data_IF_329173962171
#
_entry.id   IF_329173962171
#
_cell.length_a   1.000
_cell.length_b   1.000
_cell.length_c   1.000
_cell.angle_alpha   90.00
_cell.angle_beta   90.00
_cell.angle_gamma   90.00
#
_symmetry.space_group_name_H-M   'P 1'
#
loop_
_entity.id
_entity.type
_entity.pdbx_description
1 polymer ?
#
# COMPACT_ATOMS: atom_id res chain seq x y z
N UNK A 1 -5.21 -34.04 11.29
CA UNK A 1 -5.14 -32.98 10.80
C UNK A 1 -3.32 -33.18 9.70
N UNK A 2 -2.95 -33.06 8.97
CA UNK A 2 -1.70 -33.64 8.67
C UNK A 2 -0.87 -32.47 8.93
N UNK A 3 0.40 -32.98 9.68
CA UNK A 3 1.48 -31.67 9.71
C UNK A 3 1.66 -31.05 8.66
N UNK A 4 1.76 -31.68 7.15
CA UNK A 4 1.95 -30.94 6.06
C UNK A 4 0.94 -30.19 5.53
N UNK A 5 -0.63 -30.36 6.04
CA UNK A 5 -1.48 -29.56 5.79
C UNK A 5 -1.09 -28.15 6.50
N UNK A 6 -0.68 -28.24 8.10
CA UNK A 6 -0.72 -27.39 8.87
C UNK A 6 0.53 -25.92 8.21
N UNK A 7 1.38 -26.83 7.46
CA UNK A 7 2.55 -26.10 7.43
C UNK A 7 2.23 -25.19 6.14
N UNK A 8 1.47 -25.97 4.94
CA UNK A 8 0.55 -25.15 3.99
C UNK A 8 -0.02 -24.34 4.10
N UNK A 9 -1.06 -24.11 5.38
CA UNK A 9 -1.78 -23.30 5.71
C UNK A 9 -1.31 -21.83 6.48
N UNK A 10 -0.12 -22.28 6.66
CA UNK A 10 0.44 -20.87 7.48
C UNK A 10 1.45 -20.57 6.06
N UNK A 11 2.06 -21.07 5.14
CA UNK A 11 2.61 -20.61 3.94
C UNK A 11 1.09 -19.72 3.09
N UNK A 12 0.65 -20.44 3.09
CA UNK A 12 -0.69 -19.52 2.81
C UNK A 12 -0.99 -18.16 3.06
N UNK A 13 -1.07 -18.26 4.54
CA UNK A 13 -0.77 -16.98 5.39
C UNK A 13 -0.07 -15.33 4.80
N UNK A 14 1.34 -16.11 4.68
CA UNK A 14 2.37 -15.54 4.01
C UNK A 14 2.09 -14.89 2.74
N UNK A 15 2.14 -15.29 2.23
CA UNK A 15 1.97 -15.07 0.44
C UNK A 15 0.05 -14.68 -0.09
N UNK A 16 -0.58 -14.79 1.26
CA UNK A 16 -1.53 -13.66 1.29
C UNK A 16 -1.38 -12.64 1.56
N UNK A 17 0.16 -12.13 2.78
CA UNK A 17 0.63 -10.83 3.00
C UNK A 17 1.10 -10.27 1.87
N UNK A 18 1.95 -10.78 0.93
CA UNK A 18 2.49 -10.36 -0.13
C UNK A 18 1.46 -10.15 -1.21
N UNK A 19 0.54 -10.78 -1.46
CA UNK A 19 -0.70 -10.70 -2.46
C UNK A 19 -1.08 -9.10 -2.38
N UNK A 20 -1.87 -8.86 -1.32
CA UNK A 20 -2.56 -7.81 -0.45
C UNK A 20 -1.65 -6.62 -0.94
N UNK A 21 -0.73 -6.36 -0.87
CA UNK A 21 0.40 -4.92 -1.77
C UNK A 21 0.35 -4.67 -2.89
N UNK A 22 0.34 -5.96 -3.57
CA UNK A 22 1.10 -6.46 -4.62
C UNK A 22 0.07 -5.94 -6.30
N UNK A 23 -1.19 -6.39 -5.34
CA UNK A 23 -2.64 -6.06 -6.46
C UNK A 23 -2.71 -4.58 -6.24
N UNK A 24 -2.87 -4.12 -5.91
CA UNK A 24 -2.37 -2.12 -5.41
C UNK A 24 -1.59 -1.68 -6.45
N UNK A 25 0.21 -2.00 -6.44
CA UNK A 25 0.70 -1.79 -7.12
C UNK A 25 1.19 -1.91 -8.29
N UNK A 26 0.51 -2.94 -8.80
CA UNK A 26 0.74 -3.76 -10.00
C UNK A 26 0.43 -2.98 -11.58
N UNK A 27 -0.48 -2.33 -11.43
CA UNK A 27 -0.76 -1.64 -12.57
C UNK A 27 0.04 -0.28 -12.61
N UNK A 28 1.03 0.49 -11.70
CA UNK A 28 1.64 1.71 -11.87
C UNK A 28 2.39 1.84 -12.55
N UNK A 29 2.92 0.81 -13.66
CA UNK A 29 3.82 0.95 -14.71
C UNK A 29 3.21 0.55 -16.23
N UNK A 30 2.21 0.03 -15.95
CA UNK A 30 1.24 -0.68 -17.61
C UNK A 30 0.31 0.68 -17.89
N UNK A 31 0.24 1.34 -17.20
CA UNK A 31 -0.92 2.88 -17.28
C UNK A 31 -1.00 3.07 -18.47
N UNK A 32 -0.34 3.40 -19.29
CA UNK A 32 0.10 3.42 -20.45
C UNK A 32 -0.34 2.68 -22.04
N UNK A 33 -0.20 1.46 -21.59
CA UNK A 33 -0.21 0.31 -22.07
C UNK A 33 -2.03 0.25 -22.32
N UNK A 34 -2.76 -0.09 -21.13
CA UNK A 34 -3.94 0.17 -20.92
C UNK A 34 -4.83 1.14 -21.37
N UNK A 35 -4.03 2.11 -20.95
CA UNK A 35 -4.92 3.56 -21.99
C UNK A 35 -5.17 3.81 -23.34
N UNK A 36 -4.47 2.80 -23.78
CA UNK A 36 -3.77 2.80 -25.31
C UNK A 36 -4.93 1.39 -25.87
N UNK A 37 -5.05 0.43 -24.88
CA UNK A 37 -5.30 -0.58 -25.63
C UNK A 37 -7.30 -0.18 -25.08
N UNK A 38 -7.50 0.16 -23.78
CA UNK A 38 -8.83 0.59 -24.02
C UNK A 38 -9.26 1.94 -24.49
N UNK A 39 -8.61 3.09 -25.39
CA UNK A 39 -9.02 3.99 -26.51
C UNK A 39 -9.10 5.32 -25.46
N UNK A 40 -8.77 5.25 -24.17
CA UNK A 40 -8.27 6.60 -23.26
C UNK A 40 -7.17 6.95 -23.14
N UNK A 41 -7.19 8.22 -22.45
CA UNK A 41 -5.55 9.04 -21.94
C UNK A 41 -5.08 7.83 -20.54
N UNK A 42 -3.61 7.90 -20.97
CA UNK A 42 -3.17 7.65 -19.57
C UNK A 42 -3.59 8.14 -17.96
N UNK A 43 -3.65 9.61 -18.57
CA UNK A 43 -4.39 9.76 -17.06
C UNK A 43 -5.66 9.24 -16.61
N UNK A 44 -6.82 9.26 -17.36
CA UNK A 44 -8.00 8.34 -17.21
C UNK A 44 -7.85 6.94 -16.99
N UNK A 45 -6.96 5.96 -17.68
CA UNK A 45 -6.35 5.17 -16.83
C UNK A 45 -5.80 4.77 -15.57
N UNK A 46 -5.29 6.34 -15.08
CA UNK A 46 -4.32 6.24 -14.05
C UNK A 46 -5.63 5.82 -12.48
N UNK A 47 -6.74 6.39 -13.13
CA UNK A 47 -8.27 6.49 -11.90
C UNK A 47 -8.36 5.27 -11.61
N UNK A 48 -7.91 3.38 -12.24
CA UNK A 48 -7.54 2.51 -11.59
C UNK A 48 -6.88 2.31 -10.33
N UNK A 49 -6.12 2.74 -10.05
CA UNK A 49 -5.43 2.79 -9.06
C UNK A 49 -6.24 3.89 -7.68
N UNK A 50 -6.79 4.78 -8.14
CA UNK A 50 -7.78 5.06 -7.43
C UNK A 50 -8.76 4.68 -7.09
N UNK A 51 -9.49 3.47 -7.99
CA UNK A 51 -10.60 3.05 -7.57
C UNK A 51 -10.72 1.96 -6.88
N UNK A 52 -9.49 1.53 -7.06
CA UNK A 52 -8.88 0.15 -5.90
C UNK A 52 -8.53 1.07 -4.99
N UNK A 53 -8.03 1.68 -4.39
CA UNK A 53 -7.67 2.46 -3.16
C UNK A 53 -8.61 3.06 -2.35
N UNK A 54 -9.55 3.52 -3.08
CA UNK A 54 -10.21 4.29 -2.19
C UNK A 54 -11.27 3.46 -1.69
N UNK A 55 -11.91 2.72 -2.36
CA UNK A 55 -12.93 1.73 -1.67
C UNK A 55 -11.68 0.50 -0.51
N UNK A 56 -10.61 0.12 -1.00
CA UNK A 56 -9.77 -0.46 -0.26
C UNK A 56 -9.57 0.25 0.81
N UNK A 57 -9.05 1.33 0.92
CA UNK A 57 -8.70 2.35 2.51
C UNK A 57 -9.76 2.44 3.31
N UNK A 58 -11.38 3.01 2.72
CA UNK A 58 -12.48 2.69 3.48
C UNK A 58 -12.71 1.71 3.94
N UNK A 59 -12.73 0.16 3.09
CA UNK A 59 -13.62 -0.78 3.94
C UNK A 59 -12.63 -1.26 4.81
N UNK A 60 -11.06 -0.88 4.93
CA UNK A 60 -9.92 -0.84 5.66
C UNK A 60 -10.33 -1.61 7.16
N UNK A 61 -11.71 0.51 7.37
CA UNK A 61 -11.66 0.77 8.98
C UNK A 61 -12.53 -0.24 9.60
N UNK A 62 -12.94 -1.03 8.79
CA UNK A 62 -14.39 -1.98 9.23
C UNK A 62 -14.27 -3.48 9.29
N UNK A 63 -12.93 -3.54 8.21
CA UNK A 63 -12.56 -4.75 7.80
C UNK A 63 -12.83 -6.06 8.76
N UNK A 64 -11.47 -5.78 10.00
CA UNK A 64 -11.26 -6.38 10.84
C UNK A 64 -12.46 -6.53 12.30
N UNK A 65 -13.64 -5.37 12.48
CA UNK A 65 -14.48 -5.75 13.54
C UNK A 65 -15.85 -6.65 12.35
N UNK A 66 -15.60 -6.20 11.19
CA UNK A 66 -16.53 -7.14 10.34
C UNK A 66 -16.59 -8.89 10.43
N UNK A 67 -14.98 -8.72 9.81
CA UNK A 67 -14.21 -10.29 9.85
C UNK A 67 -14.95 -11.20 11.24
N UNK A 68 -14.27 -10.33 12.66
CA UNK A 68 -14.62 -10.88 13.94
C UNK A 68 -15.95 -11.68 13.88
N UNK A 69 -17.11 -10.40 13.59
CA UNK A 69 -18.29 -10.68 13.27
C UNK A 69 -18.87 -12.24 12.80
N UNK A 70 -18.54 -12.20 11.57
CA UNK A 70 -18.96 -12.97 10.58
C UNK A 70 -18.38 -14.37 10.38
N UNK A 71 -17.65 -14.41 11.23
CA UNK A 71 -16.25 -15.84 11.56
C UNK A 71 -15.11 -15.03 10.51
N UNK A 72 -13.71 -15.34 11.22
CA UNK A 72 -13.01 -15.23 10.17
C UNK A 72 -12.41 -15.84 9.00
N UNK A 73 -12.81 -17.26 8.93
CA UNK A 73 -12.01 -18.01 8.23
C UNK A 73 -13.10 -17.83 7.07
N UNK A 74 -14.48 -17.80 6.89
CA UNK A 74 -15.47 -17.07 6.09
C UNK A 74 -15.03 -16.59 5.68
N UNK A 75 -14.48 -15.26 6.22
CA UNK A 75 -14.39 -13.76 5.69
C UNK A 75 -13.61 -13.80 5.10
N UNK A 76 -12.58 -14.66 5.57
CA UNK A 76 -11.18 -14.34 4.46
C UNK A 76 -11.61 -15.30 2.90
N UNK A 77 -12.26 -16.30 2.92
CA UNK A 77 -13.05 -17.00 2.12
C UNK A 77 -13.69 -16.30 0.82
N UNK A 78 -14.68 -14.90 1.01
CA UNK A 78 -15.26 -14.56 0.97
C UNK A 78 -14.51 -13.48 -0.41
N UNK A 79 -13.92 -13.11 0.17
CA UNK A 79 -12.66 -11.76 0.38
C UNK A 79 -12.00 -12.51 -0.72
N UNK A 80 -10.91 -13.72 -0.31
CA UNK A 80 -10.68 -14.42 -1.89
C UNK A 80 -11.36 -14.54 -2.96
N UNK A 81 -12.93 -15.04 -3.24
CA UNK A 81 -13.78 -15.36 -4.04
C UNK A 81 -13.80 -14.15 -4.57
N UNK A 82 -14.08 -13.26 -3.92
CA UNK A 82 -14.71 -11.48 -4.40
C UNK A 82 -13.17 -11.04 -5.29
N UNK A 83 -12.17 -11.44 -4.67
CA UNK A 83 -10.54 -10.66 -5.47
C UNK A 83 -10.75 -11.53 -6.06
N UNK A 84 -10.87 -13.11 -6.69
CA UNK A 84 -10.95 -13.40 -8.01
C UNK A 84 -11.37 -13.33 -8.73
N UNK A 85 -13.08 -12.99 -8.66
CA UNK A 85 -13.90 -12.68 -9.43
C UNK A 85 -13.84 -11.32 -10.18
N UNK A 86 -13.25 -9.89 -9.27
CA UNK A 86 -12.83 -8.89 -9.56
C UNK A 86 -11.73 -8.95 -10.30
N UNK A 87 -11.04 -10.09 -9.72
CA UNK A 87 -9.59 -9.65 -11.23
C UNK A 87 -9.82 -10.56 -12.50
N UNK A 88 -10.50 -11.62 -12.25
CA UNK A 88 -11.52 -11.70 -13.86
C UNK A 88 -12.12 -10.84 -14.22
N UNK A 89 -12.93 -9.91 -14.05
CA UNK A 89 -13.54 -8.87 -14.03
C UNK A 89 -12.73 -7.86 -15.25
N UNK A 90 -11.16 -7.17 -14.34
CA UNK A 90 -10.59 -6.81 -14.58
C UNK A 90 -9.57 -7.40 -16.05
N UNK A 91 -9.26 -8.38 -16.00
CA UNK A 91 -8.62 -8.96 -17.25
C UNK A 91 -9.56 -9.26 -18.30
N UNK A 92 -10.94 -9.29 -18.16
CA UNK A 92 -11.61 -9.47 -19.34
C UNK A 92 -12.49 -7.95 -20.10
N UNK A 93 -12.20 -6.67 -18.98
CA UNK A 93 -12.62 -5.24 -19.35
C UNK A 93 -12.43 -5.06 -20.77
N UNK A 94 -13.78 -4.58 -21.49
CA UNK A 94 -13.47 -3.78 -22.68
C UNK A 94 -13.74 -2.62 -22.45
N UNK A 95 -13.72 -1.68 -21.66
CA UNK A 95 -13.91 -0.32 -21.28
C UNK A 95 -13.88 0.04 -19.79
N UNK A 96 -12.95 1.42 -20.06
CA UNK A 96 -12.61 1.79 -18.25
C UNK A 96 -13.51 1.55 -17.63
N UNK A 97 -14.51 1.92 -17.58
CA UNK A 97 -15.84 2.09 -16.75
C UNK A 97 -16.06 0.59 -15.90
N UNK A 98 -15.91 -0.59 -16.59
CA UNK A 98 -15.93 -1.63 -16.09
C UNK A 98 -15.16 -2.23 -15.39
N UNK A 99 -13.54 -1.55 -15.51
CA UNK A 99 -12.48 -1.64 -15.14
C UNK A 99 -12.25 -1.06 -14.17
N UNK A 100 -13.02 -0.21 -14.16
CA UNK A 100 -12.92 0.84 -12.22
C UNK A 100 -13.57 0.06 -11.43
N UNK A 101 -15.35 -0.35 -11.99
CA UNK A 101 -16.34 -1.06 -10.88
C UNK A 101 -15.34 -2.74 -10.66
N UNK A 102 -14.82 -3.08 -11.40
CA UNK A 102 -14.00 -4.43 -11.23
C UNK A 102 -12.89 -4.13 -9.75
N UNK A 103 -11.79 -3.29 -10.59
CA UNK A 103 -10.84 -2.67 -9.54
C UNK A 103 -11.78 -1.92 -8.12
N UNK A 104 -12.83 -1.56 -7.78
CA UNK A 104 -13.51 -0.72 -6.74
C UNK A 104 -13.44 -2.55 -6.09
N UNK A 105 -14.43 -3.21 -6.54
CA UNK A 105 -14.86 -4.73 -5.85
C UNK A 105 -13.58 -4.84 -5.45
N UNK A 106 -12.36 -5.20 -6.42
CA UNK A 106 -11.26 -5.49 -6.24
C UNK A 106 -10.69 -5.27 -4.58
N UNK A 107 -10.08 -3.65 -4.92
CA UNK A 107 -10.11 -3.29 -3.37
C UNK A 107 -10.78 -3.32 -1.99
N UNK A 108 -11.63 -3.43 -1.91
CA UNK A 108 -13.09 -3.67 -1.00
C UNK A 108 -12.36 -5.02 -0.65
N UNK A 109 -12.61 -5.95 -1.84
CA UNK A 109 -12.13 -8.20 -1.15
C UNK A 109 -10.80 -7.79 -0.55
N UNK A 110 -10.07 -7.35 -1.14
CA UNK A 110 -8.31 -7.33 -0.44
C UNK A 110 -8.20 -6.63 0.79
N UNK A 111 -9.25 -5.27 1.28
CA UNK A 111 -9.25 -4.86 2.45
C UNK A 111 -9.56 -5.68 3.56
N UNK A 112 -10.05 -6.99 3.51
CA UNK A 112 -10.30 -7.88 4.90
C UNK A 112 -9.39 -8.68 4.70
N UNK A 113 -8.69 -8.94 3.83
CA UNK A 113 -7.35 -9.71 3.71
C UNK A 113 -5.89 -9.59 5.00
N UNK A 114 -5.91 -8.55 4.88
CA UNK A 114 -4.20 -8.34 5.51
C UNK A 114 -4.65 -8.77 7.10
N UNK A 115 -5.82 -7.98 7.97
CA UNK A 115 -5.71 -8.04 9.07
C UNK A 115 -6.63 -8.89 9.57
N UNK A 116 -7.14 -9.82 8.84
CA UNK A 116 -7.60 -11.24 8.85
C UNK A 116 -6.27 -12.38 9.00
N UNK A 117 -5.52 -12.24 8.17
CA UNK A 117 -4.26 -13.15 7.85
C UNK A 117 -3.53 -12.46 9.03
N UNK A 118 -3.06 -11.53 8.94
CA UNK A 118 -2.03 -11.36 10.32
C UNK A 118 -2.77 -11.52 12.03
N UNK A 119 -4.06 -11.49 12.03
CA UNK A 119 -4.75 -11.68 13.09
C UNK A 119 -4.59 -13.67 13.23
N UNK A 120 -5.02 -14.26 11.94
CA UNK A 120 -5.10 -15.65 12.51
C UNK A 120 -3.23 -16.43 12.76
N UNK A 121 -2.52 -15.50 11.39
CA UNK A 121 -0.93 -15.57 12.32
C UNK A 121 -0.72 -15.40 13.30
N UNK A 122 -1.01 -14.31 14.36
CA UNK A 122 -0.84 -14.32 15.56
C UNK A 122 -1.43 -15.26 16.35
N UNK A 123 -2.67 -15.97 16.13
CA UNK A 123 -3.40 -16.99 16.81
C UNK A 123 -2.40 -18.07 16.72
N UNK A 124 -2.27 -18.37 16.00
CA UNK A 124 -1.24 -19.65 15.45
C UNK A 124 0.05 -19.84 16.09
N UNK A 125 0.81 -18.63 16.55
CA UNK A 125 2.05 -18.13 17.18
C UNK A 125 2.47 -18.45 18.20
N UNK A 126 2.83 -18.84 19.01
CA UNK A 126 3.44 -18.59 20.70
C UNK A 126 4.21 -17.50 20.74
N UNK A 127 3.40 -16.69 22.05
CA UNK A 127 3.95 -15.06 22.13
C UNK A 127 5.56 -15.17 21.58
N UNK A 128 6.41 -15.73 21.94
CA UNK A 128 8.09 -15.32 21.88
C UNK A 128 8.40 -15.93 20.30
N UNK A 129 7.44 -16.11 19.60
CA UNK A 129 7.72 -16.03 18.40
C UNK A 129 7.22 -15.38 17.57
N UNK A 130 6.22 -14.43 17.94
CA UNK A 130 5.34 -13.69 17.66
C UNK A 130 5.73 -12.30 16.72
N UNK A 131 6.87 -11.97 17.63
CA UNK A 131 7.25 -10.76 17.05
C UNK A 131 8.70 -10.78 15.61
N UNK A 132 8.76 -12.16 15.61
CA UNK A 132 9.28 -13.00 14.13
C UNK A 132 8.34 -12.33 13.16
N UNK A 133 7.52 -13.37 13.58
CA UNK A 133 5.89 -14.33 12.39
C UNK A 133 5.63 -12.68 11.97
N UNK A 134 5.45 -11.66 12.84
CA UNK A 134 4.76 -10.39 12.02
C UNK A 134 5.81 -9.46 11.52
N UNK A 135 7.10 -9.89 12.04
CA UNK A 135 8.23 -9.25 11.09
C UNK A 135 8.43 -9.51 9.76
N UNK A 136 8.36 -11.13 9.87
CA UNK A 136 7.98 -11.68 8.34
C UNK A 136 7.36 -11.60 7.72
N UNK A 137 6.12 -11.49 8.20
CA UNK A 137 4.80 -10.79 7.37
C UNK A 137 4.81 -9.86 6.63
N UNK A 138 5.29 -8.96 7.62
CA UNK A 138 5.59 -7.13 6.50
C UNK A 138 6.77 -7.10 5.78
N UNK A 139 7.58 -8.21 5.86
CA UNK A 139 8.71 -8.03 4.72
C UNK A 139 7.98 -8.96 3.57
N UNK A 140 7.29 -9.44 3.88
CA UNK A 140 6.24 -9.74 2.58
C UNK A 140 5.30 -9.57 1.96
N UNK A 141 4.86 -8.30 3.21
CA UNK A 141 4.62 -7.17 2.07
C UNK A 141 5.06 -5.90 1.51
N UNK A 142 6.04 -5.51 1.71
CA UNK A 142 7.10 -4.76 1.31
C UNK A 142 7.45 -5.37 0.08
N UNK A 143 8.08 -6.86 0.55
CA UNK A 143 8.40 -7.07 -0.96
C UNK A 143 7.52 -7.65 -1.98
N UNK A 144 6.10 -7.90 -2.00
CA UNK A 144 4.75 -8.01 -2.57
C UNK A 144 4.64 -6.42 -3.26
N UNK A 145 4.82 -5.16 -2.15
CA UNK A 145 4.60 -3.90 -3.02
C UNK A 145 5.70 -3.30 -3.88
N UNK A 146 7.03 -3.83 -3.55
CA UNK A 146 7.98 -3.33 -4.47
C UNK A 146 8.66 -4.03 -5.50
N UNK A 147 8.10 -5.26 -5.29
CA UNK A 147 8.23 -6.27 -6.85
C UNK A 147 6.81 -6.06 -7.94
N UNK A 148 5.46 -5.77 -7.31
CA UNK A 148 4.41 -5.23 -8.06
C UNK A 148 4.49 -4.16 -9.22
N UNK A 149 5.29 -3.50 -9.54
CA UNK A 149 5.94 -2.53 -11.01
C UNK A 149 6.39 -2.97 -11.53
N UNK A 150 7.20 -3.92 -11.55
CA UNK A 150 8.38 -4.79 -12.20
C UNK A 150 7.29 -6.00 -13.18
N UNK A 151 6.59 -6.87 -12.09
CA UNK A 151 6.11 -7.44 -12.79
C UNK A 151 4.90 -6.89 -13.27
N UNK A 152 3.79 -6.11 -13.31
CA UNK A 152 3.07 -5.40 -14.15
C UNK A 152 3.70 -4.91 -15.46
N UNK A 153 4.64 -4.39 -15.31
CA UNK A 153 5.31 -3.44 -16.35
C UNK A 153 6.01 -5.17 -17.15
N UNK A 154 6.34 -6.23 -16.73
CA UNK A 154 6.76 -7.56 -17.37
C UNK A 154 5.47 -7.86 -18.12
N UNK A 155 4.18 -8.20 -17.75
CA UNK A 155 2.64 -8.62 -18.22
C UNK A 155 2.57 -7.56 -19.29
N UNK A 156 2.74 -5.96 -19.28
CA UNK A 156 2.03 -5.35 -20.16
C UNK A 156 2.99 -5.40 -21.56
N UNK A 157 4.35 -5.90 -21.17
CA UNK A 157 5.14 -6.28 -22.40
C UNK A 157 4.11 -7.29 -23.88
N UNK A 158 3.58 -7.82 -23.36
CA UNK A 158 2.73 -9.20 -23.82
C UNK A 158 1.49 -8.66 -23.78
N UNK A 159 0.59 -8.56 -22.82
CA UNK A 159 -1.17 -8.16 -22.61
C UNK A 159 -1.08 -7.74 -21.01
N UNK A 160 -1.37 -6.65 -20.72
CA UNK A 160 -1.46 -5.52 -19.37
C UNK A 160 -2.67 -6.88 -18.63
N UNK A 161 -3.34 -7.41 -19.18
CA UNK A 161 -4.53 -8.19 -18.92
C UNK A 161 -3.77 -9.35 -17.43
N UNK A 162 -2.60 -10.02 -18.42
CA UNK A 162 -2.03 -11.40 -17.64
C UNK A 162 -2.08 -10.64 -16.36
N UNK A 163 -1.17 -10.11 -15.83
CA UNK A 163 -1.36 -9.18 -14.46
C UNK A 163 -2.28 -9.83 -13.78
N UNK A 164 -3.97 -9.71 -14.50
CA UNK A 164 -4.95 -9.81 -13.54
C UNK A 164 -5.10 -11.19 -13.18
N UNK A 165 -4.90 -12.40 -14.55
CA UNK A 165 -5.58 -13.65 -14.58
C UNK A 165 -4.33 -14.05 -13.38
N UNK A 166 -2.83 -13.69 -13.42
CA UNK A 166 -2.43 -13.81 -12.35
C UNK A 166 -2.60 -14.11 -11.06
N UNK A 167 -3.22 -12.66 -10.47
CA UNK A 167 -3.79 -12.15 -9.65
C UNK A 167 -5.10 -12.88 -9.16
N UNK A 168 -5.56 -13.45 -10.09
CA UNK A 168 -6.99 -14.24 -10.27
C UNK A 168 -6.48 -15.65 -9.68
N UNK A 169 -5.56 -16.41 -10.10
CA UNK A 169 -4.93 -17.88 -9.85
C UNK A 169 -4.34 -17.51 -8.83
N UNK A 170 -3.61 -16.85 -8.23
CA UNK A 170 -3.17 -16.89 -6.64
C UNK A 170 -3.84 -16.54 -5.76
N UNK A 171 -5.13 -15.48 -6.14
CA UNK A 171 -6.37 -15.55 -4.84
C UNK A 171 -6.77 -17.21 -5.11
N UNK A 172 -6.87 -17.45 -5.97
CA UNK A 172 -7.89 -18.51 -5.61
C UNK A 172 -7.29 -19.85 -5.34
N UNK A 173 -5.87 -19.79 -5.31
CA UNK A 173 -5.21 -21.10 -4.86
C UNK A 173 -4.94 -20.77 -3.15
N UNK A 174 -4.75 -19.63 -2.75
CA UNK A 174 -4.67 -19.16 -1.31
C UNK A 174 -6.19 -19.26 -0.32
N UNK A 175 -7.29 -18.81 -1.39
CA UNK A 175 -8.82 -19.11 -0.99
C UNK A 175 -8.98 -20.68 -0.95
N UNK A 176 -8.51 -21.81 -1.65
CA UNK A 176 -8.52 -23.32 -1.52
C UNK A 176 -8.11 -23.73 -0.75
N UNK A 177 -6.19 -23.21 -0.29
CA UNK A 177 -5.63 -23.76 0.62
C UNK A 177 -6.49 -23.53 2.67
N UNK A 178 -7.25 -22.20 2.46
CA UNK A 178 -7.37 -21.40 3.22
C UNK A 178 -6.81 -21.30 4.73
N UNK A 179 -7.65 -21.16 5.91
CA UNK A 179 -6.66 -20.50 6.91
C UNK A 179 -6.95 -22.17 8.05
N UNK A 180 -5.83 -21.97 8.81
CA UNK A 180 -5.75 -22.47 9.89
C UNK A 180 -6.53 -22.54 10.88
N UNK A 181 -7.52 -23.95 10.92
CA UNK A 181 -8.92 -24.05 11.87
C UNK A 181 -8.41 -23.58 13.34
N UNK A 182 -7.42 -23.36 13.83
CA UNK A 182 -7.69 -22.43 15.24
C UNK A 182 -7.82 -21.21 15.39
N UNK A 183 -8.84 -21.57 15.59
CA UNK A 183 -10.02 -19.64 15.92
C UNK A 183 -9.69 -19.84 17.19
N UNK A 184 -8.75 -19.03 18.01
CA UNK A 184 -9.24 -18.38 20.01
C UNK A 184 -10.61 -18.38 20.00
N UNK A 185 -11.22 -18.64 20.94
CA UNK A 185 -11.94 -18.65 21.58
C UNK A 185 -11.82 -16.83 21.42
N UNK A 186 -12.83 -16.33 21.07
CA UNK A 186 -13.41 -15.07 21.81
C UNK A 186 -13.76 -14.91 22.58
N UNK A 187 -12.70 -14.16 23.69
CA UNK A 187 -12.63 -13.72 25.06
C UNK A 187 -14.22 -13.16 25.60
N UNK A 188 -15.19 -13.57 26.11
CA UNK A 188 -16.50 -13.39 26.44
C UNK A 188 -15.98 -12.10 27.08
N UNK A 189 -16.68 -11.08 27.06
CA UNK A 189 -16.40 -9.67 27.71
C UNK A 189 -15.59 -8.35 27.44
N UNK A 190 -14.98 -8.73 26.04
CA UNK A 190 -14.16 -7.40 25.60
C UNK A 190 -15.15 -6.79 24.55
N UNK A 191 -15.74 -5.38 24.98
CA UNK A 191 -16.54 -4.61 24.26
C UNK A 191 -15.86 -4.16 23.07
N UNK A 192 -16.72 -4.32 21.80
CA UNK A 192 -16.33 -3.69 20.99
C UNK A 192 -15.80 -2.37 20.80
N UNK A 193 -14.73 -2.46 21.04
CA UNK A 193 -13.89 -1.17 20.83
C UNK A 193 -14.31 -0.64 19.77
N UNK A 194 -15.24 0.68 20.03
CA UNK A 194 -15.77 1.70 18.87
C UNK A 194 -14.30 2.17 18.10
N UNK A 195 -14.65 2.52 16.53
CA UNK A 195 -13.81 3.18 16.03
C UNK A 195 -13.22 4.90 15.93
N UNK A 196 -14.30 5.35 16.87
CA UNK A 196 -14.75 6.82 17.44
C UNK A 196 -13.39 6.29 18.37
N UNK A 197 -13.82 5.98 19.61
CA UNK A 197 -12.29 6.21 20.60
C UNK A 197 -11.00 5.78 20.38
N UNK A 198 -11.00 5.70 18.96
CA UNK A 198 -9.28 5.58 18.13
C UNK A 198 -9.10 7.38 17.11
N UNK A 199 -10.62 8.25 17.37
CA UNK A 199 -9.97 9.64 16.66
C UNK A 199 -9.98 10.28 17.51
N UNK A 200 -8.33 10.32 18.01
CA UNK A 200 -8.09 11.30 18.90
C UNK A 200 -6.80 12.14 18.54
N UNK A 201 -7.04 13.18 18.73
CA UNK A 201 -6.06 14.53 18.21
C UNK A 201 -4.41 13.85 17.62
N UNK A 202 -3.89 13.26 18.83
CA UNK A 202 -2.53 12.70 18.04
C UNK A 202 -2.64 11.75 17.16
N UNK A 203 -3.57 11.15 17.33
CA UNK A 203 -3.79 9.86 16.08
C UNK A 203 -4.25 10.53 14.44
N UNK A 204 -4.88 11.23 14.84
CA UNK A 204 -5.25 12.61 13.37
C UNK A 204 -3.97 12.88 13.01
N UNK A 205 -3.04 13.70 14.08
CA UNK A 205 -2.16 14.13 13.40
C UNK A 205 -1.36 13.57 12.68
N UNK A 206 -0.69 11.91 13.02
CA UNK A 206 -0.31 11.38 12.57
C UNK A 206 -0.49 10.49 11.19
N UNK A 207 -1.98 10.47 11.19
CA UNK A 207 -2.99 9.93 9.91
C UNK A 207 -2.83 11.03 8.89
N UNK A 208 -2.86 12.28 8.88
CA UNK A 208 -2.36 13.46 8.16
C UNK A 208 -1.37 13.63 7.77
N UNK A 209 -0.14 12.99 8.82
CA UNK A 209 1.05 12.97 7.64
C UNK A 209 1.42 11.60 7.28
N UNK A 210 0.46 10.33 7.50
CA UNK A 210 0.34 8.98 6.85
C UNK A 210 -0.18 9.21 5.19
N UNK A 211 -1.03 10.59 5.44
CA UNK A 211 -1.98 10.48 4.02
C UNK A 211 -1.09 11.26 3.04
N UNK A 212 -0.33 12.58 3.76
CA UNK A 212 0.71 13.26 3.17
C UNK A 212 2.20 12.27 2.45
N UNK A 213 2.43 12.02 3.37
CA UNK A 213 3.67 11.02 3.53
C UNK A 213 3.72 10.20 1.86
N UNK A 214 2.34 9.03 1.82
CA UNK A 214 2.34 8.17 0.68
C UNK A 214 1.95 8.83 -0.32
N UNK A 215 0.82 9.99 -0.20
CA UNK A 215 0.30 10.71 -1.40
C UNK A 215 1.63 11.52 -2.10
N UNK A 216 2.73 11.82 -1.36
CA UNK A 216 3.55 12.67 -2.04
C UNK A 216 4.97 11.52 -2.02
N UNK A 217 5.21 10.44 -1.96
CA UNK A 217 6.39 9.64 -1.77
C UNK A 217 5.33 8.27 -2.68
N UNK A 218 5.56 7.32 -2.24
CA UNK A 218 5.14 6.09 -2.47
C UNK A 218 3.66 5.81 -3.50
N UNK A 219 2.93 6.87 -2.98
CA UNK A 219 1.61 6.99 -4.13
C UNK A 219 2.11 7.90 -6.04
N UNK A 220 3.06 8.35 -5.57
CA UNK A 220 3.17 9.14 -6.83
C UNK A 220 4.26 7.77 -8.12
N UNK A 221 4.45 7.03 -7.57
CA UNK A 221 4.62 5.75 -8.77
C UNK A 221 4.17 6.00 -10.25
N UNK A 222 2.89 6.23 -10.07
CA UNK A 222 2.43 6.18 -11.79
C UNK A 222 2.50 7.60 -12.41
N UNK A 223 3.33 8.72 -11.28
CA UNK A 223 3.55 9.99 -12.14
C UNK A 223 5.10 9.95 -12.81
N UNK A 224 6.19 9.03 -11.87
CA UNK A 224 7.50 8.39 -12.17
C UNK A 224 7.49 7.75 -13.23
N UNK A 225 6.41 6.68 -13.39
CA UNK A 225 6.16 5.30 -15.01
C UNK A 225 5.76 7.02 -15.71
N UNK A 226 4.96 7.78 -16.01
CA UNK A 226 4.44 8.74 -17.04
C UNK A 226 5.57 9.75 -17.56
N UNK A 227 6.46 10.38 -16.35
CA UNK A 227 7.70 10.68 -16.85
C UNK A 227 8.78 9.93 -17.29
N UNK A 228 8.78 8.80 -16.89
CA UNK A 228 9.60 7.87 -17.60
C UNK A 228 9.74 7.68 -18.99
N UNK A 229 8.18 7.15 -19.36
CA UNK A 229 7.76 6.90 -20.55
C UNK A 229 7.77 8.50 -21.84
N UNK A 230 7.11 9.63 -20.92
CA UNK A 230 7.25 11.08 -21.80
C UNK A 230 8.96 11.47 -22.25
N UNK A 231 9.17 11.09 -21.23
CA UNK A 231 11.08 12.10 -21.51
C UNK A 231 11.87 10.85 -21.85
N UNK A 232 11.75 9.59 -21.00
CA UNK A 232 12.54 8.88 -21.22
C UNK A 232 12.58 7.32 -22.87
N UNK A 233 11.35 7.66 -22.76
CA UNK A 233 10.76 6.56 -23.78
C UNK A 233 10.66 4.95 -23.20
N UNK A 234 10.69 4.76 -22.01
CA UNK A 234 11.12 3.76 -21.40
C UNK A 234 9.86 2.95 -21.73
N UNK A 235 9.94 1.50 -21.98
CA UNK A 235 9.00 0.18 -21.92
C UNK A 235 8.57 0.17 -20.63
N UNK A 236 7.55 -0.80 -20.61
CA UNK A 236 6.84 -0.92 -19.42
C UNK A 236 6.86 -1.84 -18.51
N UNK A 237 8.36 -2.55 -18.58
CA UNK A 237 9.43 -3.35 -18.14
C UNK A 237 10.33 -2.65 -17.06
N UNK A 238 11.00 -1.27 -18.32
CA UNK A 238 12.08 -0.69 -17.50
C UNK A 238 11.39 0.42 -16.64
N UNK A 239 9.85 0.91 -16.79
CA UNK A 239 9.36 1.58 -16.13
C UNK A 239 8.96 0.76 -14.66
N UNK A 240 8.85 -0.57 -14.37
CA UNK A 240 8.68 -0.88 -13.48
C UNK A 240 10.21 -1.65 -12.74
N UNK A 241 11.23 -1.52 -13.40
CA UNK A 241 12.18 -1.91 -13.18
C UNK A 241 12.67 -0.15 -12.43
N UNK A 242 12.26 0.94 -12.89
CA UNK A 242 13.04 1.64 -11.88
C UNK A 242 11.78 2.29 -10.91
N UNK A 243 10.39 1.94 -10.85
CA UNK A 243 10.04 1.83 -9.71
C UNK A 243 10.12 1.13 -8.71
N UNK A 244 10.73 0.23 -8.94
CA UNK A 244 11.33 -1.06 -7.73
C UNK A 244 11.92 -0.14 -7.39
N UNK A 245 13.19 0.30 -7.22
CA UNK A 245 14.65 0.46 -6.84
C UNK A 245 13.87 1.40 -5.59
N UNK A 246 12.71 2.55 -5.74
CA UNK A 246 12.31 3.12 -4.44
C UNK A 246 12.41 2.04 -3.53
N UNK A 247 10.98 0.97 -3.57
CA UNK A 247 10.93 -0.22 -2.21
C UNK A 247 12.40 -1.05 -2.26
N UNK A 248 13.14 -1.13 -2.90
CA UNK A 248 14.43 -2.33 -3.09
C UNK A 248 15.29 -1.28 -1.85
N UNK A 249 15.70 0.09 -1.98
CA UNK A 249 16.18 1.00 -0.94
C UNK A 249 15.68 1.30 0.00
N UNK A 250 13.97 1.50 0.27
CA UNK A 250 13.77 1.17 0.93
C UNK A 250 13.73 -0.12 2.39
N UNK A 251 13.45 -1.17 1.64
CA UNK A 251 13.57 -2.42 2.29
C UNK A 251 15.45 -2.42 3.07
N UNK A 252 16.08 -2.33 1.82
CA UNK A 252 17.49 -2.46 2.56
C UNK A 252 17.80 -1.46 3.98
N UNK A 253 17.55 -0.16 3.70
CA UNK A 253 17.26 0.31 4.89
C UNK A 253 16.75 0.26 6.08
N UNK A 254 15.45 -0.70 6.12
CA UNK A 254 14.06 -0.69 7.27
C UNK A 254 14.63 -0.69 8.16
N UNK A 255 16.02 -1.87 8.82
CA UNK A 255 16.37 -2.15 10.03
C UNK A 255 17.26 -0.97 10.78
N UNK A 256 17.84 -0.22 9.93
CA UNK A 256 18.66 0.81 10.23
C UNK A 256 18.24 2.07 10.54
N UNK A 257 17.14 2.07 9.92
CA UNK A 257 16.21 3.19 10.15
C UNK A 257 15.03 3.40 11.35
N UNK A 258 14.73 1.95 11.46
CA UNK A 258 14.43 1.61 12.58
C UNK A 258 14.96 1.44 14.08
N UNK A 259 16.48 1.16 13.64
CA UNK A 259 17.01 1.36 15.00
C UNK A 259 17.66 2.85 15.09
N UNK A 260 17.79 3.77 14.48
CA UNK A 260 17.79 5.45 14.60
C UNK A 260 16.77 6.00 14.94
N UNK A 261 15.23 5.57 14.59
CA UNK A 261 14.30 5.73 15.02
C UNK A 261 14.09 5.69 16.41
N UNK A 262 14.42 4.76 16.97
CA UNK A 262 13.88 4.28 18.38
C UNK A 262 15.13 4.99 18.96
N UNK A 263 15.92 5.59 18.85
CA UNK A 263 17.31 6.58 19.69
C UNK A 263 16.66 7.71 19.63
N UNK A 264 16.40 8.81 18.12
CA UNK A 264 15.78 10.30 18.18
C UNK A 264 14.41 10.26 18.43
N UNK A 265 13.74 9.25 18.33
CA UNK A 265 12.04 9.30 18.38
C UNK A 265 11.52 9.87 16.46
N UNK A 266 9.92 8.99 16.93
CA UNK A 266 9.45 8.99 15.55
C UNK A 266 9.08 10.23 15.35
N UNK A 267 8.68 11.58 16.03
CA UNK A 267 9.00 13.08 15.93
C UNK A 267 10.16 13.29 14.93
N UNK A 268 11.09 13.29 15.80
CA UNK A 268 12.49 13.94 14.97
C UNK A 268 12.29 13.50 13.68
N UNK A 269 12.53 11.99 13.50
CA UNK A 269 12.75 11.12 12.43
C UNK A 269 11.67 11.74 11.22
N UNK A 270 10.58 11.75 11.01
CA UNK A 270 9.25 12.37 10.34
C UNK A 270 9.60 14.01 10.45
N UNK A 271 10.16 14.55 10.89
CA UNK A 271 10.21 16.02 10.76
C UNK A 271 11.41 16.28 9.81
N UNK A 272 12.41 15.60 10.06
CA UNK A 272 13.52 15.63 9.51
C UNK A 272 13.51 14.76 7.81
N UNK A 273 12.61 14.12 7.92
CA UNK A 273 12.64 13.02 6.63
C UNK A 273 11.01 13.45 5.36
N UNK A 274 10.71 14.64 5.79
CA UNK A 274 9.60 15.11 5.15
C UNK A 274 9.93 16.17 4.29
N UNK A 275 11.08 17.05 4.30
CA UNK A 275 11.56 18.03 3.61
C UNK A 275 12.48 17.16 3.20
N UNK A 276 13.85 16.34 2.92
CA UNK A 276 14.44 15.52 2.70
C UNK A 276 13.62 14.96 1.21
N UNK A 277 12.25 14.07 1.57
CA UNK A 277 11.67 13.08 1.02
C UNK A 277 11.24 14.13 -0.52
N UNK A 278 10.38 15.74 0.19
CA UNK A 278 10.16 16.11 -0.70
C UNK A 278 10.98 17.02 -1.53
N UNK A 279 12.17 17.40 -1.32
CA UNK A 279 13.18 17.89 -2.53
C UNK A 279 13.19 16.56 -3.06
N UNK A 280 13.60 15.64 -2.71
CA UNK A 280 13.96 14.58 -3.55
C UNK A 280 12.68 13.81 -4.76
N UNK A 281 11.21 13.94 -4.21
CA UNK A 281 10.37 14.00 -5.29
C UNK A 281 10.34 15.38 -6.25
N UNK A 282 10.50 16.54 -5.74
CA UNK A 282 10.66 17.75 -6.58
C UNK A 282 11.96 17.27 -7.79
N UNK A 283 12.84 17.22 -7.44
CA UNK A 283 13.85 16.45 -8.51
C UNK A 283 13.93 15.30 -9.22
N UNK A 284 13.57 14.03 -8.77
CA UNK A 284 12.83 13.17 -9.45
C UNK A 284 11.69 13.49 -10.88
N UNK A 285 10.62 14.87 -10.52
CA UNK A 285 10.29 15.67 -11.01
C UNK A 285 10.76 16.14 -12.41
N UNK A 286 12.27 16.83 -12.00
CA UNK A 286 13.01 17.69 -13.16
C UNK A 286 14.27 17.60 -13.22
N UNK A 287 14.69 16.67 -13.12
CA UNK A 287 16.04 15.89 -13.57
C UNK A 287 16.20 15.31 -15.03
N UNK A 288 17.07 15.80 -15.59
CA UNK A 288 16.77 15.20 -17.25
C UNK A 288 17.59 14.03 -17.58
N UNK A 289 18.21 13.63 -16.70
CA UNK A 289 19.04 12.13 -17.01
C UNK A 289 18.29 11.21 -16.08
N UNK A 290 17.86 9.68 -16.36
CA UNK A 290 17.62 8.78 -16.31
C UNK A 290 17.94 8.08 -14.88
N UNK A 291 19.72 8.33 -15.03
CA UNK A 291 19.89 7.63 -13.80
C UNK A 291 19.99 8.70 -12.66
N UNK A 292 20.10 10.05 -13.04
CA UNK A 292 19.90 11.00 -11.72
C UNK A 292 18.30 10.98 -11.45
N UNK A 293 17.38 10.30 -12.00
CA UNK A 293 15.93 9.98 -11.64
C UNK A 293 16.05 9.07 -10.73
N UNK A 294 16.54 7.91 -11.27
CA UNK A 294 16.64 6.30 -10.49
C UNK A 294 17.66 6.59 -9.06
N UNK A 295 18.34 7.29 -8.78
CA UNK A 295 19.31 7.61 -7.81
C UNK A 295 18.32 8.37 -6.53
N UNK A 296 17.73 9.45 -7.37
CA UNK A 296 16.95 10.39 -6.59
C UNK A 296 15.78 9.43 -5.64
N UNK A 297 15.08 8.87 -6.91
CA UNK A 297 13.92 7.95 -6.69
C UNK A 297 14.15 6.95 -5.58
N UNK A 298 15.34 6.41 -5.87
CA UNK A 298 15.84 5.40 -4.79
C UNK A 298 15.63 5.80 -3.44
N UNK A 299 16.58 7.01 -3.33
CA UNK A 299 16.61 7.74 -2.40
C UNK A 299 15.31 8.20 -1.59
N UNK A 300 14.61 8.92 -2.46
CA UNK A 300 13.16 9.20 -1.75
C UNK A 300 12.26 7.72 -1.43
N UNK A 301 12.75 6.44 -1.88
CA UNK A 301 12.53 5.33 -0.80
C UNK A 301 12.80 5.40 0.18
N UNK A 302 13.97 5.47 0.17
CA UNK A 302 14.58 5.70 2.37
C UNK A 302 13.79 6.68 3.31
N UNK A 303 13.90 8.28 2.47
CA UNK A 303 12.79 8.86 2.92
C UNK A 303 11.48 8.27 3.61
N UNK A 304 10.99 7.78 2.30
CA UNK A 304 9.51 7.12 2.65
C UNK A 304 9.54 6.35 3.62
N UNK A 305 10.37 5.59 4.03
CA UNK A 305 10.94 4.58 4.86
C UNK A 305 11.07 4.99 6.17
N UNK A 306 11.78 5.99 6.30
CA UNK A 306 11.81 6.73 8.27
C UNK A 306 10.24 7.41 7.83
N UNK A 307 9.25 8.04 7.70
CA UNK A 307 8.13 8.71 7.27
C UNK A 307 7.49 7.18 8.10
N UNK A 308 7.37 6.22 7.20
CA UNK A 308 6.36 4.99 7.55
C UNK A 308 6.72 4.18 8.88
N UNK A 309 8.03 3.82 8.93
CA UNK A 309 8.38 3.51 10.20
C UNK A 309 8.20 4.10 11.44
N UNK A 310 8.37 5.88 11.46
CA UNK A 310 8.13 6.56 12.23
C UNK A 310 6.69 6.80 12.76
N UNK A 311 6.11 7.02 11.54
CA UNK A 311 4.13 7.22 11.56
C UNK A 311 3.90 5.75 12.50
N UNK A 312 4.43 4.56 12.09
CA UNK A 312 4.01 3.16 12.82
C UNK A 312 4.51 3.92 14.12
N UNK A 313 5.81 3.66 14.76
CA UNK A 313 6.01 4.38 15.87
C UNK A 313 5.30 4.98 16.73
N UNK A 314 4.84 6.04 16.22
CA UNK A 314 4.18 7.25 16.73
C UNK A 314 3.08 6.54 17.35
N UNK A 315 2.07 5.70 16.35
CA UNK A 315 0.51 5.21 16.73
C UNK A 315 0.47 4.09 17.57
N UNK A 316 1.87 3.33 17.71
CA UNK A 316 1.91 2.33 18.24
C UNK A 316 2.46 2.94 19.66
N UNK A 317 2.78 3.89 20.27
CA UNK A 317 3.66 4.62 21.33
C UNK A 317 2.26 5.71 21.94
N UNK A 318 1.50 5.51 21.02
CA UNK A 318 -0.12 7.00 21.36
C UNK A 318 -0.58 5.98 22.60
N UNK A 319 -1.24 6.76 23.74
CA UNK A 319 -1.84 6.67 25.00
C UNK A 319 -3.43 5.88 24.99
N UNK A 320 -3.73 5.60 23.75
CA UNK A 320 -5.25 5.37 24.07
C UNK A 320 -5.39 4.05 24.44
N UNK A 321 -6.95 3.82 24.12
CA UNK A 321 -7.28 2.30 24.68
C UNK A 321 -7.71 1.37 23.24
N UNK A 322 -7.71 2.43 22.47
CA UNK A 322 -8.19 1.14 21.10
C UNK A 322 -6.55 1.59 20.26
N UNK A 323 -5.76 1.01 20.13
CA UNK A 323 -4.65 0.75 19.80
C UNK A 323 -4.94 0.11 18.39
N UNK A 324 -6.21 -0.95 18.17
CA UNK A 324 -5.89 -1.29 16.42
C UNK A 324 -6.61 -0.65 15.91
N UNK A 325 -7.82 0.24 16.57
CA UNK A 325 -8.46 1.03 15.54
C UNK A 325 -7.66 2.18 15.31
N UNK A 326 -6.77 2.88 15.91
CA UNK A 326 -5.75 3.65 15.58
C UNK A 326 -5.18 3.46 14.30
N UNK A 327 -4.16 2.31 14.37
CA UNK A 327 -3.60 1.73 13.33
C UNK A 327 -4.43 1.78 12.29
N UNK A 328 -5.81 0.85 12.04
CA UNK A 328 -6.73 0.92 10.99
C UNK A 328 -6.77 2.26 10.76
N UNK A 329 -7.35 3.57 11.13
CA UNK A 329 -7.13 5.02 11.09
C UNK A 329 -5.90 5.03 10.32
N UNK A 330 -4.88 5.31 11.13
CA UNK A 330 -3.27 5.79 10.18
C UNK A 330 -3.70 5.05 8.83
N UNK A 331 -3.51 3.55 9.18
CA UNK A 331 -3.45 3.01 7.04
C UNK A 331 -4.53 3.24 6.41
N UNK A 332 -5.44 3.71 7.04
CA UNK A 332 -6.19 4.09 5.84
C UNK A 332 -6.34 5.23 5.64
N UNK A 333 -6.01 6.30 5.96
CA UNK A 333 -5.25 7.88 5.68
C UNK A 333 -4.15 7.61 4.64
N UNK A 334 -3.12 6.83 5.37
CA UNK A 334 -2.51 6.46 4.23
C UNK A 334 -2.54 5.42 2.91
N UNK A 335 -3.43 5.27 2.87
CA UNK A 335 -3.81 4.47 1.57
C UNK A 335 -5.15 5.47 0.72
N UNK A 336 -5.73 6.49 1.07
CA UNK A 336 -6.14 7.77 0.67
C UNK A 336 -5.44 8.64 0.23
N UNK A 337 -4.30 8.88 0.85
CA UNK A 337 -3.19 9.75 0.38
C UNK A 337 -3.00 9.38 -0.93
N UNK A 338 -2.23 8.02 -0.93
CA UNK A 338 -2.40 7.26 -2.50
C UNK A 338 -3.31 7.18 -3.48
N UNK A 339 -4.55 7.14 -3.20
CA UNK A 339 -5.42 7.31 -3.78
C UNK A 339 -6.58 8.45 -4.46
N UNK A 340 -5.76 9.51 -3.80
CA UNK A 340 -5.89 11.16 -4.14
C UNK A 340 -5.23 11.54 -5.25
N UNK A 341 -3.83 10.79 -4.98
CA UNK A 341 -2.56 11.52 -5.54
C UNK A 341 -3.15 11.44 -7.43
N UNK A 342 -3.67 9.83 -8.01
CA UNK A 342 -4.14 10.10 -9.61
C UNK A 342 -4.92 11.15 -9.65
N UNK A 343 -6.27 10.93 -9.25
CA UNK A 343 -7.08 11.94 -9.31
C UNK A 343 -7.03 13.48 -8.68
N UNK A 344 -6.15 14.02 -8.02
CA UNK A 344 -5.27 15.41 -8.03
C UNK A 344 -4.42 15.72 -9.25
N UNK A 345 -3.28 14.67 -9.37
CA UNK A 345 -1.82 15.03 -9.87
C UNK A 345 -1.87 14.29 -11.61
N UNK A 346 -2.98 13.91 -11.95
CA UNK A 346 -3.07 13.41 -13.51
C UNK A 346 -3.14 14.87 -14.08
N UNK A 347 -4.56 15.07 -13.80
CA UNK A 347 -5.07 16.82 -14.46
C UNK A 347 -3.85 17.41 -14.73
N UNK A 348 -3.13 17.92 -13.57
CA UNK A 348 -2.14 18.72 -13.55
C UNK A 348 -0.20 18.34 -14.00
N UNK A 349 -0.44 17.27 -14.37
CA UNK A 349 0.57 16.98 -14.82
C UNK A 349 0.14 17.12 -16.13
N UNK A 350 -0.97 16.85 -17.04
CA UNK A 350 -1.50 17.17 -18.14
C UNK A 350 -0.95 18.70 -18.75
N UNK A 351 -1.16 19.54 -17.61
CA UNK A 351 -0.76 20.96 -18.13
C UNK A 351 0.55 21.37 -17.85
N UNK A 352 1.11 20.93 -16.67
CA UNK A 352 2.56 21.31 -16.29
C UNK A 352 2.78 20.02 -14.93
N UNK A 353 3.55 19.34 -16.02
CA UNK A 353 4.27 18.03 -15.47
C UNK A 353 5.44 18.39 -14.19
N UNK A 354 5.90 19.39 -14.35
CA UNK A 354 6.70 19.99 -12.64
C UNK A 354 5.66 20.20 -12.06
N UNK A 355 4.82 20.57 -11.92
CA UNK A 355 4.33 21.26 -10.63
C UNK A 355 3.62 20.19 -10.35
N UNK A 356 3.00 18.97 -10.90
CA UNK A 356 2.46 17.88 -10.04
C UNK A 356 3.50 16.78 -9.40
N UNK A 357 4.67 17.14 -9.56
CA UNK A 357 5.67 17.37 -8.42
C UNK A 357 5.82 17.79 -7.30
N UNK A 358 5.98 19.03 -7.88
CA UNK A 358 6.40 20.19 -6.46
C UNK A 358 5.14 20.94 -5.53
N UNK A 359 4.24 20.68 -6.17
CA UNK A 359 2.82 20.63 -4.88
C UNK A 359 2.84 20.00 -3.47
N UNK A 360 2.86 17.94 -4.23
CA UNK A 360 2.81 17.34 -3.18
C UNK A 360 4.07 17.14 -2.19
N UNK A 361 4.89 17.42 -3.04
CA UNK A 361 6.84 17.67 -2.21
C UNK A 361 6.60 19.19 -1.17
N UNK A 362 5.92 20.33 -1.95
CA UNK A 362 5.68 21.42 -1.09
C UNK A 362 4.95 21.05 0.49
N UNK A 363 3.83 20.67 0.06
CA UNK A 363 3.16 20.05 1.03
C UNK A 363 3.13 19.04 2.26
N UNK A 364 3.85 17.99 1.26
CA UNK A 364 4.94 17.13 2.47
C UNK A 364 5.49 18.07 3.27
N UNK A 365 6.71 19.04 2.80
CA UNK A 365 8.10 19.99 3.80
C UNK A 365 7.13 20.52 4.74
N UNK A 366 5.87 21.05 4.35
CA UNK A 366 5.56 22.12 5.12
C UNK A 366 4.65 21.35 6.13
N UNK A 367 3.45 20.94 5.64
CA UNK A 367 2.25 20.26 6.82
C UNK A 367 2.82 19.32 7.52
N UNK A 368 3.42 18.36 7.06
CA UNK A 368 3.98 17.39 7.78
C UNK A 368 4.55 17.68 9.26
N UNK A 369 6.24 18.48 8.67
CA UNK A 369 6.50 19.76 10.00
C UNK A 369 5.26 19.97 11.32
N UNK A 370 4.73 20.82 10.55
CA UNK A 370 4.27 21.34 11.12
C UNK A 370 2.99 21.06 12.01
N UNK A 371 2.15 20.08 11.70
CA UNK A 371 1.14 18.94 12.66
C UNK A 371 2.03 18.08 13.07
N UNK A 372 3.13 17.86 13.10
CA UNK A 372 3.80 16.88 14.44
C UNK A 372 4.42 18.11 15.29
N UNK A 373 4.86 19.33 14.96
CA UNK A 373 5.16 20.12 15.55
C UNK A 373 4.33 21.03 16.63
N UNK A 374 2.95 20.85 16.20
CA UNK A 374 1.85 21.74 16.84
C UNK A 374 2.24 21.36 18.60
N UNK A 375 1.61 22.21 19.29
CA UNK A 375 1.45 22.51 20.50
C UNK A 375 0.64 21.01 21.34
N UNK A 376 1.06 20.64 21.97
CA UNK A 376 0.45 19.59 23.03
C UNK A 376 -0.67 20.71 23.38
N UNK A 377 -1.95 21.34 23.15
CA UNK A 377 -3.21 21.99 23.74
C UNK A 377 -3.70 20.87 24.46
#
# INVERSE_FOLDING_TARGET
MSARLARLRIGALYAGGFLGPFGGGVVSSMLPEMGTDLGVSTGSAASTLSAYLFPFALAMLVSGTLGARWGRVRTVRLAYLLYVVSSLLCAVAPTLDLLLGARALQGIGNSFTTPLLLASLAAVTPRERLGRVLGTFGALQAAGQTSAPLVGGLAAEFDWRYAFVVLAVVAAILGLVGLPAATPPSTPGCRPERLRDALTVPVLRVAVVALLGWGALGGLNFLVAFRAEDTFGLSSTQRGLLLTVFGVAGILVARRVGGLIDRIGSRRAIVGAAPVGAVLVALAGTMPSLVVVGLVWAAAGVASQFILVGVNAAVLGSSGANRGGAVSVVQSFRFSGAAFAPLALTPLYGVHPMSAFVIPAVLLAVVAPLVMTGRKT
#
